data_IF_547662037232
#
_entry.id   IF_547662037232
#
_cell.length_a   1.000
_cell.length_b   1.000
_cell.length_c   1.000
_cell.angle_alpha   90.00
_cell.angle_beta   90.00
_cell.angle_gamma   90.00
#
_symmetry.space_group_name_H-M   'P 1'
#
loop_
_entity.id
_entity.type
_entity.pdbx_description
1 polymer ?
#
# COMPACT_ATOMS: atom_id res chain seq x y z
N UNK A 1 -8.65 -36.21 -24.88
CA UNK A 1 -8.76 -34.97 -24.91
C UNK A 1 -8.89 -34.63 -23.56
N UNK A 2 -7.63 -33.55 -23.08
CA UNK A 2 -7.42 -33.16 -22.04
C UNK A 2 -7.89 -31.39 -21.56
N UNK A 3 -8.96 -31.69 -21.20
CA UNK A 3 -9.07 -30.14 -20.82
C UNK A 3 -8.68 -29.41 -19.96
N UNK A 4 -8.17 -28.13 -20.26
CA UNK A 4 -7.90 -26.92 -19.28
C UNK A 4 -8.78 -26.34 -18.59
N UNK A 5 -9.46 -26.48 -17.07
CA UNK A 5 -10.15 -25.67 -16.14
C UNK A 5 -9.22 -24.45 -15.89
N UNK A 6 -9.83 -23.04 -16.57
CA UNK A 6 -8.97 -21.67 -15.94
C UNK A 6 -10.54 -21.14 -15.28
N UNK A 7 -10.14 -20.65 -13.92
CA UNK A 7 -10.99 -20.26 -13.25
C UNK A 7 -10.86 -18.84 -13.41
N UNK A 8 -11.79 -18.16 -13.84
CA UNK A 8 -11.77 -16.25 -13.92
C UNK A 8 -10.85 -15.71 -13.17
N UNK A 9 -11.91 -16.16 -11.61
CA UNK A 9 -10.92 -15.11 -10.76
C UNK A 9 -9.65 -15.89 -9.57
N UNK A 10 -9.37 -16.92 -10.17
CA UNK A 10 -8.11 -17.58 -9.07
C UNK A 10 -6.65 -17.62 -10.14
N UNK A 11 -6.40 -15.85 -9.41
CA UNK A 11 -4.82 -15.92 -10.28
C UNK A 11 -3.95 -16.43 -9.01
N UNK A 12 -3.79 -17.78 -8.84
CA UNK A 12 -2.95 -18.91 -7.91
C UNK A 12 -1.66 -18.59 -8.17
N UNK A 13 -0.70 -17.93 -8.77
CA UNK A 13 0.27 -17.95 -9.04
C UNK A 13 1.15 -16.58 -8.04
N UNK A 14 1.81 -17.37 -7.40
CA UNK A 14 2.72 -16.58 -6.41
C UNK A 14 3.32 -15.37 -6.96
N UNK A 15 3.51 -14.18 -6.66
CA UNK A 15 4.12 -13.28 -7.88
C UNK A 15 3.10 -12.71 -8.97
N UNK A 16 1.67 -12.85 -9.29
CA UNK A 16 1.06 -11.99 -10.17
C UNK A 16 1.48 -10.91 -10.12
N UNK A 17 1.89 -10.62 -12.01
CA UNK A 17 2.80 -9.35 -12.22
C UNK A 17 1.36 -8.37 -12.60
N UNK A 18 1.57 -7.05 -11.55
CA UNK A 18 0.93 -6.03 -11.95
C UNK A 18 1.30 -4.71 -13.02
N UNK A 19 0.40 -4.44 -13.30
CA UNK A 19 0.21 -3.55 -14.77
C UNK A 19 -0.53 -2.12 -14.11
N UNK A 20 -0.16 -0.91 -13.23
CA UNK A 20 -0.41 0.23 -13.37
C UNK A 20 -0.91 1.00 -14.14
N UNK A 21 -1.26 2.17 -14.43
CA UNK A 21 -1.75 2.64 -15.30
C UNK A 21 -2.29 4.16 -15.02
N UNK A 22 -1.63 5.44 -14.34
CA UNK A 22 -1.78 6.77 -13.84
C UNK A 22 -1.77 7.58 -15.12
N UNK A 23 -2.41 8.83 -14.71
CA UNK A 23 -2.29 10.12 -15.40
C UNK A 23 -3.77 11.13 -15.67
N UNK A 24 -3.85 10.78 -16.93
CA UNK A 24 -5.52 11.85 -16.80
C UNK A 24 -5.69 11.36 -17.88
N UNK A 25 -6.87 11.35 -17.89
CA UNK A 25 -7.51 11.24 -19.71
C UNK A 25 -8.19 12.35 -20.20
N UNK A 26 -8.78 12.07 -21.27
CA UNK A 26 -8.80 13.09 -22.25
C UNK A 26 -9.69 14.42 -21.61
N UNK A 27 -10.82 14.17 -20.88
CA UNK A 27 -11.81 14.96 -19.90
C UNK A 27 -11.34 15.22 -18.72
N UNK A 28 -10.33 14.46 -18.21
CA UNK A 28 -10.43 14.21 -16.50
C UNK A 28 -9.56 15.54 -16.19
N UNK A 29 -9.93 16.28 -14.96
CA UNK A 29 -9.67 17.46 -15.01
C UNK A 29 -8.44 17.06 -13.73
N UNK A 30 -8.79 15.95 -13.33
CA UNK A 30 -7.47 15.52 -11.84
C UNK A 30 -7.32 13.94 -12.45
N UNK A 31 -5.75 13.86 -11.46
CA UNK A 31 -5.58 12.55 -11.76
C UNK A 31 -6.38 11.17 -11.28
N UNK A 32 -6.16 9.95 -12.35
CA UNK A 32 -6.77 8.66 -11.70
C UNK A 32 -5.52 7.37 -11.73
N UNK A 33 -6.15 6.75 -10.75
CA UNK A 33 -5.16 5.79 -10.88
C UNK A 33 -5.61 3.98 -11.23
N UNK A 34 -5.47 3.25 -12.10
CA UNK A 34 -5.96 1.68 -12.46
C UNK A 34 -4.35 1.55 -12.17
N UNK A 35 -4.99 0.49 -11.27
CA UNK A 35 -3.87 -1.36 -10.95
C UNK A 35 -4.69 -2.29 -11.29
N UNK A 36 -4.21 -3.14 -12.19
CA UNK A 36 -4.49 -4.33 -12.84
C UNK A 36 -3.57 -5.74 -11.97
N UNK A 37 -4.01 -6.67 -11.80
CA UNK A 37 -3.24 -7.85 -11.76
C UNK A 37 -3.86 -8.61 -12.93
N UNK A 38 -2.74 -8.61 -13.26
CA UNK A 38 -2.48 -9.43 -15.08
C UNK A 38 -1.75 -11.00 -14.98
N UNK A 39 -2.83 -12.03 -15.49
CA UNK A 39 -2.06 -13.02 -15.60
C UNK A 39 -1.16 -13.54 -16.57
N UNK A 40 -1.86 -14.89 -17.24
CA UNK A 40 -1.44 -14.90 -18.76
C UNK A 40 -2.38 -14.77 -19.59
N UNK A 41 -2.35 -15.24 -21.37
CA UNK A 41 -3.06 -15.06 -22.24
C UNK A 41 -3.53 -16.79 -22.53
N UNK A 42 -5.09 -16.85 -22.61
CA UNK A 42 -5.72 -17.99 -22.72
C UNK A 42 -6.54 -17.71 -24.14
N UNK A 43 -6.21 -18.70 -25.42
CA UNK A 43 -6.77 -18.62 -26.39
C UNK A 43 -7.17 -16.91 -26.98
N UNK A 44 -5.82 -16.63 -27.00
CA UNK A 44 -5.71 -15.06 -27.08
C UNK A 44 -6.28 -14.17 -26.66
N UNK A 45 -6.64 -13.86 -25.49
CA UNK A 45 -7.41 -13.31 -24.34
C UNK A 45 -6.65 -13.06 -23.32
N UNK A 46 -6.35 -11.80 -23.29
CA UNK A 46 -5.47 -11.10 -22.13
C UNK A 46 -6.53 -11.62 -20.56
N UNK A 47 -5.93 -12.01 -19.67
CA UNK A 47 -6.80 -12.44 -18.46
C UNK A 47 -6.10 -11.96 -17.54
N UNK A 48 -6.94 -10.57 -17.11
CA UNK A 48 -6.38 -9.50 -16.24
C UNK A 48 -7.93 -9.29 -14.59
N UNK A 49 -7.46 -8.65 -13.70
CA UNK A 49 -8.47 -7.97 -13.13
C UNK A 49 -8.03 -6.72 -12.41
N UNK A 50 -9.22 -6.09 -12.72
CA UNK A 50 -8.91 -4.51 -11.89
C UNK A 50 -8.98 -5.14 -10.10
N UNK A 51 -7.70 -4.70 -9.83
CA UNK A 51 -7.81 -4.52 -8.17
C UNK A 51 -7.68 -3.25 -7.92
N UNK A 52 -7.39 -2.18 -8.29
CA UNK A 52 -7.39 -0.96 -7.46
C UNK A 52 -8.18 0.01 -8.37
N UNK A 53 -9.52 1.11 -8.16
CA UNK A 53 -9.60 1.92 -8.88
C UNK A 53 -9.32 3.30 -8.13
N UNK A 54 -7.84 4.51 -8.08
CA UNK A 54 -8.37 5.49 -7.68
C UNK A 54 -8.19 6.97 -8.21
N UNK A 55 -9.20 7.65 -7.89
CA UNK A 55 -9.57 9.09 -8.74
C UNK A 55 -9.48 10.06 -7.16
N UNK A 56 -8.71 10.85 -7.68
CA UNK A 56 -8.52 12.07 -7.24
C UNK A 56 -9.42 13.30 -7.72
N UNK A 57 -10.22 13.95 -6.82
CA UNK A 57 -11.28 14.86 -6.70
C UNK A 57 -11.48 15.96 -5.72
N UNK A 58 -12.47 16.69 -5.50
CA UNK A 58 -12.72 17.70 -4.45
C UNK A 58 -12.94 16.82 -3.24
N UNK A 59 -13.08 15.85 -2.89
CA UNK A 59 -13.72 15.00 -1.86
C UNK A 59 -12.08 13.83 -1.25
N UNK A 60 -11.25 13.92 -2.27
CA UNK A 60 -10.22 13.25 -1.95
C UNK A 60 -8.97 13.77 -3.12
N UNK A 61 -8.41 14.93 -2.52
CA UNK A 61 -7.52 15.64 -3.08
C UNK A 61 -5.76 15.45 -3.86
N UNK A 62 -5.71 14.49 -2.40
CA UNK A 62 -4.45 13.52 -2.47
C UNK A 62 -4.63 12.17 -2.15
N UNK A 63 -3.23 11.78 -2.60
CA UNK A 63 -2.88 10.09 -1.80
C UNK A 63 -1.93 9.97 -1.95
N UNK A 64 -1.22 8.10 -1.41
CA UNK A 64 0.12 8.62 -1.25
C UNK A 64 -0.01 6.64 -1.69
N UNK A 65 0.32 6.34 -2.57
CA UNK A 65 -0.25 4.61 -3.11
C UNK A 65 1.24 3.58 -3.45
N UNK A 66 2.04 3.24 -1.76
CA UNK A 66 3.05 2.45 -2.46
C UNK A 66 2.52 0.82 -3.38
N UNK A 67 3.46 -0.03 -4.41
CA UNK A 67 2.82 -0.72 -5.37
C UNK A 67 4.02 -1.73 -4.92
N UNK A 68 5.07 -1.27 -4.47
CA UNK A 68 6.26 -2.49 -3.83
C UNK A 68 6.72 -2.22 -3.19
N UNK A 69 7.16 -3.71 -1.79
CA UNK A 69 7.53 -3.01 -0.27
C UNK A 69 6.67 -2.38 0.52
N UNK A 70 5.46 -2.73 0.71
CA UNK A 70 4.40 -1.45 1.18
C UNK A 70 4.97 -1.32 2.58
N UNK A 71 5.48 -2.55 3.43
CA UNK A 71 5.92 -2.42 4.89
C UNK A 71 5.85 -1.23 5.07
N UNK A 72 7.47 -1.22 4.63
CA UNK A 72 8.28 0.43 4.78
C UNK A 72 7.44 1.36 4.89
N UNK A 73 6.70 1.67 3.87
CA UNK A 73 6.03 3.23 3.69
C UNK A 73 4.83 3.24 4.43
N UNK A 74 4.02 1.92 4.64
CA UNK A 74 2.84 1.86 5.73
C UNK A 74 3.86 2.23 6.82
N UNK A 75 4.61 1.33 7.73
CA UNK A 75 5.42 2.05 8.68
C UNK A 75 5.49 3.56 9.04
N UNK A 76 6.25 4.48 8.38
CA UNK A 76 6.01 5.25 7.60
C UNK A 76 4.84 6.54 7.75
N UNK A 77 3.64 5.92 6.78
CA UNK A 77 2.70 6.57 7.01
C UNK A 77 1.49 6.73 7.86
N UNK A 78 1.58 5.06 8.38
CA UNK A 78 -0.06 4.96 8.88
C UNK A 78 0.98 4.52 10.25
N UNK A 79 2.09 4.74 10.77
CA UNK A 79 2.93 4.76 12.29
C UNK A 79 3.24 3.82 13.08
N UNK A 80 3.23 2.37 12.05
CA UNK A 80 2.99 0.99 12.44
C UNK A 80 3.46 0.39 11.79
N UNK A 81 4.17 -0.77 11.74
CA UNK A 81 4.34 -1.98 10.72
C UNK A 81 3.07 -2.93 10.60
N UNK A 82 2.98 -3.33 9.28
CA UNK A 82 1.42 -3.97 9.54
C UNK A 82 1.70 -5.11 9.99
N UNK A 83 2.99 -6.19 10.16
CA UNK A 83 3.46 -7.41 11.33
C UNK A 83 3.06 -7.28 12.60
N UNK A 84 3.29 -6.13 12.94
CA UNK A 84 3.19 -5.77 14.48
C UNK A 84 1.46 -5.51 14.79
N UNK A 85 1.12 -4.82 13.34
CA UNK A 85 -0.38 -4.34 13.95
C UNK A 85 -1.60 -5.58 13.53
N UNK A 86 -0.91 -6.58 12.90
CA UNK A 86 -1.20 -7.88 12.40
C UNK A 86 -1.26 -8.69 13.86
N UNK A 87 -0.33 -8.81 14.72
CA UNK A 87 -0.07 -9.39 15.64
C UNK A 87 -0.75 -8.96 16.73
N UNK A 88 -0.91 -7.59 16.89
CA UNK A 88 -1.42 -7.25 17.86
C UNK A 88 -3.12 -7.14 17.55
N UNK A 89 -3.17 -7.27 16.65
CA UNK A 89 -4.55 -7.60 16.00
C UNK A 89 -5.31 -8.88 16.79
N UNK A 90 -4.39 -9.91 16.29
CA UNK A 90 -4.69 -11.28 16.57
C UNK A 90 -4.75 -11.63 18.51
N UNK A 91 -3.35 -10.75 19.26
CA UNK A 91 -3.63 -10.88 20.22
C UNK A 91 -4.67 -10.15 21.15
N UNK A 92 -5.43 -8.83 20.39
CA UNK A 92 -6.31 -8.72 21.15
C UNK A 92 -7.97 -9.18 20.75
N UNK A 93 -7.81 -9.94 19.83
CA UNK A 93 -9.04 -10.98 19.33
C UNK A 93 -8.91 -12.42 20.36
N UNK A 94 -7.65 -12.60 20.43
CA UNK A 94 -7.87 -13.85 21.39
C UNK A 94 -8.44 -13.67 23.13
N UNK A 95 -7.60 -12.39 23.71
CA UNK A 95 -7.93 -11.94 24.57
C UNK A 95 -9.38 -11.95 25.34
N UNK A 96 -9.89 -10.73 23.93
CA UNK A 96 -11.29 -10.28 24.15
C UNK A 96 -12.07 -11.85 24.30
N UNK A 97 -11.84 -12.22 22.95
CA UNK A 97 -12.19 -14.06 23.43
C UNK A 97 -12.42 -14.51 24.54
N UNK A 98 -11.40 -14.59 24.92
CA UNK A 98 -10.74 -15.74 26.32
C UNK A 98 -11.01 -15.03 27.72
N UNK A 99 -10.81 -13.97 27.56
CA UNK A 99 -10.76 -13.44 28.67
C UNK A 99 -12.25 -13.67 29.76
N UNK A 100 -13.43 -13.35 28.86
CA UNK A 100 -14.99 -13.53 29.59
C UNK A 100 -14.62 -15.11 30.15
N UNK A 101 -14.56 -16.22 29.57
CA UNK A 101 -14.19 -17.59 29.73
C UNK A 101 -13.63 -17.79 31.01
N UNK A 102 -12.22 -17.26 31.13
CA UNK A 102 -11.41 -16.88 32.86
C UNK A 102 -11.51 -16.55 34.07
N UNK A 103 -12.65 -15.30 33.60
CA UNK A 103 -13.22 -14.57 34.40
C UNK A 103 -14.29 -15.41 34.97
N UNK A 104 -14.94 -16.19 34.57
CA UNK A 104 -16.43 -16.33 35.28
C UNK A 104 -16.08 -18.44 35.48
N UNK A 105 -14.65 -18.69 34.94
CA UNK A 105 -14.57 -19.90 35.80
C UNK A 105 -13.72 -19.48 37.29
N UNK A 106 -13.14 -18.42 37.71
CA UNK A 106 -12.93 -17.75 39.29
C UNK A 106 -14.23 -17.08 40.29
N UNK A 107 -15.42 -17.60 39.64
CA UNK A 107 -16.41 -17.19 40.44
C UNK A 107 -17.21 -18.59 40.89
N UNK A 108 -17.06 -18.59 42.10
CA UNK A 108 -17.20 -19.38 42.64
C UNK A 108 -19.35 -19.91 43.04
N UNK A 109 -19.63 -20.97 43.18
CA UNK A 109 -21.38 -21.11 43.36
C UNK A 109 -21.93 -20.07 42.18
N UNK A 110 -21.50 -20.27 40.89
CA UNK A 110 -22.92 -20.27 39.69
C UNK A 110 -22.85 -21.47 39.48
N UNK A 111 -24.68 -21.29 38.86
CA UNK A 111 -25.10 -22.82 38.35
C UNK A 111 -24.93 -22.87 37.32
N UNK A 112 -24.83 -23.27 35.78
CA UNK A 112 -24.48 -24.03 34.80
C UNK A 112 -24.90 -23.34 33.57
N UNK A 113 -26.09 -22.90 34.21
CA UNK A 113 -27.31 -22.03 33.32
C UNK A 113 -26.75 -20.66 33.31
N UNK A 114 -26.61 -20.29 34.48
CA UNK A 114 -26.53 -18.89 35.01
C UNK A 114 -24.74 -18.52 34.48
N UNK A 115 -23.90 -19.76 34.46
CA UNK A 115 -22.75 -18.98 33.91
C UNK A 115 -22.70 -19.69 32.30
N UNK A 116 -23.45 -20.02 31.81
CA UNK A 116 -23.56 -19.54 30.12
C UNK A 116 -24.36 -18.59 29.75
N UNK A 117 -25.22 -18.19 30.10
CA UNK A 117 -26.05 -17.01 30.21
C UNK A 117 -24.86 -15.46 30.73
N UNK A 118 -24.04 -15.96 31.26
CA UNK A 118 -23.37 -14.99 31.92
C UNK A 118 -22.07 -14.41 30.12
N UNK A 119 -21.75 -15.95 30.51
CA UNK A 119 -20.82 -15.95 29.68
C UNK A 119 -20.81 -15.37 28.15
N UNK A 120 -22.50 -15.50 27.33
CA UNK A 120 -22.99 -15.02 26.22
C UNK A 120 -22.93 -13.62 26.14
N UNK A 121 -23.71 -12.83 27.54
CA UNK A 121 -23.26 -11.55 27.53
C UNK A 121 -21.97 -11.32 27.58
N UNK A 122 -21.23 -12.03 28.40
CA UNK A 122 -19.56 -11.02 28.34
C UNK A 122 -18.82 -11.27 27.42
N UNK A 123 -19.11 -12.14 26.71
CA UNK A 123 -18.60 -12.61 24.97
C UNK A 123 -18.88 -11.11 24.02
N UNK A 124 -20.40 -10.93 24.01
CA UNK A 124 -20.90 -9.68 23.57
C UNK A 124 -20.89 -8.49 23.88
N UNK A 125 -20.43 -8.40 25.14
CA UNK A 125 -20.00 -6.67 25.93
C UNK A 125 -18.36 -6.64 25.56
N UNK A 126 -17.81 -7.69 25.32
CA UNK A 126 -16.28 -7.58 24.86
C UNK A 126 -15.95 -7.63 23.14
N UNK A 127 -16.97 -8.08 22.88
CA UNK A 127 -16.75 -7.85 20.94
C UNK A 127 -17.73 -6.23 21.43
N UNK A 128 -18.16 -5.90 21.56
CA UNK A 128 -18.86 -4.31 21.43
C UNK A 128 -17.21 -3.41 22.04
N UNK A 129 -16.80 -3.45 22.94
CA UNK A 129 -15.77 -2.94 23.22
C UNK A 129 -14.26 -3.11 22.56
N UNK A 130 -14.31 -4.07 21.98
CA UNK A 130 -13.07 -4.42 21.22
C UNK A 130 -13.15 -3.43 19.35
N UNK A 131 -14.41 -3.52 19.16
CA UNK A 131 -15.01 -2.49 18.66
C UNK A 131 -14.77 -1.53 18.67
N UNK A 132 -15.13 -0.89 19.78
CA UNK A 132 -14.66 0.65 20.35
C UNK A 132 -13.82 0.88 20.14
N UNK A 133 -12.73 0.32 20.76
CA UNK A 133 -11.48 0.62 20.59
C UNK A 133 -10.19 0.22 19.26
N UNK A 134 -10.60 -0.10 18.50
CA UNK A 134 -10.42 -0.17 17.30
C UNK A 134 -11.24 0.91 16.06
N UNK A 135 -12.04 1.17 16.40
CA UNK A 135 -12.90 2.36 15.58
C UNK A 135 -11.45 3.64 16.29
N UNK A 136 -11.49 3.85 17.74
CA UNK A 136 -11.05 4.75 18.08
C UNK A 136 -9.36 4.96 18.02
N UNK A 137 -9.20 3.57 17.74
CA UNK A 137 -7.37 3.66 17.19
C UNK A 137 -7.43 4.10 15.98
N UNK A 138 -8.26 3.53 14.94
CA UNK A 138 -8.26 3.92 13.44
C UNK A 138 -8.78 5.36 13.74
N UNK A 139 -9.53 6.05 14.10
CA UNK A 139 -9.75 7.65 14.20
C UNK A 139 -7.91 8.36 14.72
N UNK A 140 -7.77 8.05 15.79
CA UNK A 140 -6.40 8.41 16.29
C UNK A 140 -5.62 8.76 15.44
N UNK A 141 -5.49 7.51 14.56
CA UNK A 141 -3.93 7.09 13.53
C UNK A 141 -4.74 7.91 12.68
N UNK A 142 -5.56 7.81 11.93
CA UNK A 142 -6.10 8.86 10.80
C UNK A 142 -5.77 10.10 11.66
N UNK A 143 -6.50 10.71 12.32
CA UNK A 143 -6.26 12.03 12.74
C UNK A 143 -4.87 12.61 12.98
N UNK A 144 -4.12 11.76 13.64
CA UNK A 144 -3.04 12.34 13.88
C UNK A 144 -1.46 11.67 13.21
N UNK A 145 -2.03 11.18 12.32
CA UNK A 145 -0.77 10.56 11.15
C UNK A 145 -0.99 10.73 9.87
N UNK A 146 -2.10 10.07 9.66
CA UNK A 146 -2.18 10.08 8.18
C UNK A 146 -2.63 10.91 7.24
N UNK A 147 -3.87 11.82 7.73
CA UNK A 147 -4.38 13.29 7.43
C UNK A 147 -3.85 14.17 7.81
N UNK A 148 -2.60 14.30 8.16
CA UNK A 148 -1.73 15.61 8.38
C UNK A 148 -0.80 15.41 7.10
N UNK A 149 -0.34 14.15 6.75
CA UNK A 149 0.61 13.76 5.68
C UNK A 149 -0.10 13.94 4.26
N UNK A 150 -1.18 13.43 3.87
CA UNK A 150 -1.60 13.25 2.70
C UNK A 150 -2.29 14.96 2.51
N UNK A 151 -2.50 16.24 3.73
CA UNK A 151 -2.75 17.11 3.58
C UNK A 151 -1.59 18.34 3.05
N UNK A 152 -0.22 17.60 3.46
CA UNK A 152 0.72 18.10 3.12
C UNK A 152 0.97 17.88 1.77
N UNK A 153 0.91 16.53 1.20
CA UNK A 153 0.92 15.99 -0.11
C UNK A 153 0.23 17.09 -1.36
N UNK A 154 -1.42 17.17 -0.54
CA UNK A 154 -2.30 17.99 -1.46
C UNK A 154 -1.28 19.31 -1.58
N UNK A 155 -0.60 20.50 -0.95
CA UNK A 155 0.16 21.43 -0.94
C UNK A 155 0.95 21.18 -1.69
N UNK A 156 2.05 20.11 -1.49
CA UNK A 156 2.80 20.11 -2.15
C UNK A 156 3.22 20.46 -3.85
N UNK A 157 4.36 21.25 -4.41
CA UNK A 157 4.46 21.45 -5.65
C UNK A 157 5.30 20.44 -5.84
N UNK A 158 5.71 20.06 -7.22
CA UNK A 158 6.01 19.15 -8.06
C UNK A 158 7.10 18.50 -7.64
N UNK A 159 8.60 19.10 -7.22
CA UNK A 159 9.52 18.93 -7.53
C UNK A 159 9.72 18.16 -5.81
N UNK A 160 8.74 18.90 -4.85
CA UNK A 160 8.86 18.51 -3.62
C UNK A 160 8.17 17.39 -3.51
N UNK A 161 7.11 16.60 -4.29
CA UNK A 161 5.91 15.48 -4.51
C UNK A 161 6.97 14.51 -5.14
N UNK A 162 8.24 15.02 -6.08
CA UNK A 162 8.79 14.47 -6.55
C UNK A 162 10.11 13.75 -5.42
N UNK A 163 10.84 14.50 -4.62
CA UNK A 163 11.48 14.30 -3.82
C UNK A 163 11.12 13.89 -2.56
N UNK A 164 9.67 13.20 -2.13
CA UNK A 164 9.25 12.76 -1.31
C UNK A 164 8.88 11.43 -1.52
N UNK A 165 8.73 10.92 -3.28
CA UNK A 165 8.39 9.88 -3.79
C UNK A 165 9.55 9.34 -3.58
N UNK A 166 10.85 9.66 -4.07
CA UNK A 166 11.93 9.55 -4.11
C UNK A 166 12.64 8.65 -2.34
N UNK A 167 12.17 9.47 -1.66
CA UNK A 167 13.02 9.52 -0.18
C UNK A 167 12.25 8.09 0.18
N UNK A 168 10.85 7.71 0.48
CA UNK A 168 9.97 6.88 0.19
C UNK A 168 10.64 5.28 -0.19
N UNK A 169 10.78 5.57 -1.62
CA UNK A 169 11.55 4.43 -1.94
C UNK A 169 13.05 4.12 -1.92
N UNK A 170 13.40 4.93 -1.55
CA UNK A 170 14.69 5.09 -1.45
C UNK A 170 14.85 4.55 0.48
N UNK A 171 14.39 5.09 1.42
CA UNK A 171 13.74 4.28 2.62
C UNK A 171 13.71 2.68 2.65
N UNK A 172 12.41 2.09 1.64
CA UNK A 172 12.44 1.34 1.30
C UNK A 172 14.09 0.45 1.03
N UNK A 173 14.76 0.79 -0.18
CA UNK A 173 15.96 -0.24 -0.14
C UNK A 173 16.86 0.09 1.16
N UNK A 174 16.77 0.73 1.39
CA UNK A 174 17.84 1.44 3.16
C UNK A 174 17.27 0.43 3.48
N UNK A 175 16.33 -0.14 4.13
CA UNK A 175 15.99 -1.01 5.43
C UNK A 175 16.44 -2.63 4.61
N UNK A 176 16.11 -2.57 3.53
CA UNK A 176 15.88 -4.17 3.54
C UNK A 176 17.66 -4.37 2.65
N UNK A 177 18.32 -3.62 2.43
CA UNK A 177 20.26 -4.00 2.32
C UNK A 177 20.89 -4.22 3.83
N UNK A 178 20.53 -3.80 4.43
CA UNK A 178 20.14 -3.71 6.30
C UNK A 178 19.23 -5.08 6.95
N UNK A 179 18.75 -5.64 6.30
CA UNK A 179 17.83 -6.65 6.68
C UNK A 179 18.09 -8.00 6.08
N UNK A 180 17.89 -9.11 6.97
CA UNK A 180 18.37 -9.98 6.10
C UNK A 180 16.98 -11.15 4.80
N UNK A 181 16.62 -10.33 4.84
CA UNK A 181 15.38 -10.40 3.90
C UNK A 181 16.15 -10.15 1.96
N UNK A 182 15.59 -10.51 1.16
CA UNK A 182 16.21 -10.69 -0.17
C UNK A 182 15.66 -9.26 -0.66
N UNK A 183 16.99 -8.54 -1.26
CA UNK A 183 16.65 -7.48 -1.88
C UNK A 183 15.98 -7.46 -3.49
N UNK A 184 15.19 -7.25 -3.23
CA UNK A 184 14.02 -7.24 -4.53
C UNK A 184 13.81 -5.93 -5.04
N UNK A 185 14.52 -4.88 -4.75
CA UNK A 185 14.52 -3.46 -5.17
C UNK A 185 15.85 -2.79 -5.16
N UNK A 186 16.77 -3.07 -5.32
CA UNK A 186 17.56 -1.57 -5.15
C UNK A 186 18.37 -0.96 -6.30
N UNK A 187 19.30 -0.43 -6.49
CA UNK A 187 20.12 0.71 -6.89
C UNK A 187 19.44 2.48 -7.19
N UNK A 188 19.45 2.85 -7.83
CA UNK A 188 19.26 4.42 -8.25
C UNK A 188 18.11 4.50 -8.13
N UNK A 189 17.26 5.52 -7.38
CA UNK A 189 15.68 5.77 -7.76
C UNK A 189 15.30 6.69 -9.22
N UNK A 190 14.50 6.28 -9.96
CA UNK A 190 14.46 7.40 -10.94
C UNK A 190 12.66 7.75 -10.53
N UNK A 191 12.80 9.28 -10.86
CA UNK A 191 11.91 10.16 -10.58
C UNK A 191 10.83 10.72 -11.39
N UNK A 192 9.56 10.66 -11.93
CA UNK A 192 9.10 11.37 -13.02
C UNK A 192 7.67 11.76 -12.14
N UNK A 193 7.51 13.22 -12.80
CA UNK A 193 6.26 13.63 -12.57
C UNK A 193 5.27 13.92 -13.50
N UNK A 194 3.91 13.48 -13.64
CA UNK A 194 2.64 13.53 -14.40
C UNK A 194 2.22 15.12 -14.21
N UNK A 195 1.80 15.67 -14.70
CA UNK A 195 0.84 16.97 -14.98
C UNK A 195 0.08 16.88 -16.09
N UNK A 196 -0.62 17.66 -15.60
CA UNK A 196 -2.11 18.05 -17.37
C UNK A 196 -1.43 18.95 -17.90
N UNK A 197 -0.67 19.93 -17.53
CA UNK A 197 0.25 21.24 -17.94
C UNK A 197 1.63 21.07 -18.61
N UNK A 198 2.15 20.06 -18.23
CA UNK A 198 3.62 19.66 -18.49
C UNK A 198 3.60 18.41 -19.66
N UNK A 199 2.61 17.52 -18.95
CA UNK A 199 2.54 16.02 -19.51
C UNK A 199 3.74 15.17 -18.69
N UNK A 200 4.36 14.15 -18.61
CA UNK A 200 5.23 13.72 -18.43
C UNK A 200 6.77 14.18 -18.54
N UNK A 201 7.40 14.57 -16.96
CA UNK A 201 8.72 14.59 -17.55
C UNK A 201 8.83 13.61 -15.97
N UNK A 202 10.50 13.45 -16.67
CA UNK A 202 11.48 13.35 -15.52
C UNK A 202 12.20 14.33 -14.61
N UNK A 203 11.90 14.27 -13.09
CA UNK A 203 12.93 15.18 -12.35
C UNK A 203 13.81 14.37 -12.07
N UNK A 204 14.31 13.21 -11.99
CA UNK A 204 15.79 12.34 -11.57
C UNK A 204 15.49 11.18 -12.65
N UNK A 205 16.74 10.66 -13.29
CA UNK A 205 16.98 9.64 -13.67
C UNK A 205 18.33 9.41 -14.12
N UNK A 206 18.45 7.82 -13.76
CA UNK A 206 19.94 7.77 -13.98
C UNK A 206 20.24 7.60 -15.68
N UNK A 207 20.86 8.31 -16.17
CA UNK A 207 21.81 8.48 -16.98
C UNK A 207 22.82 7.34 -17.37
N UNK A 208 23.39 6.73 -18.37
CA UNK A 208 24.27 5.89 -18.57
C UNK A 208 25.99 6.75 -18.18
N UNK A 209 25.51 7.72 -18.49
CA UNK A 209 26.88 8.89 -17.83
C UNK A 209 25.91 9.89 -18.34
N UNK A 210 27.00 10.97 -17.48
CA UNK A 210 26.94 12.40 -17.44
C UNK A 210 27.15 13.07 -18.87
N UNK A 211 26.51 13.33 -19.42
CA UNK A 211 27.03 14.51 -20.68
C UNK A 211 28.17 15.19 -20.51
N UNK A 212 28.21 16.49 -19.04
CA UNK A 212 28.97 16.96 -18.74
C UNK A 212 30.33 16.48 -18.74
N UNK A 213 30.61 15.24 -18.26
CA UNK A 213 31.68 14.41 -17.84
C UNK A 213 32.14 13.84 -19.30
N UNK A 214 31.35 13.77 -20.77
CA UNK A 214 31.50 12.95 -21.92
C UNK A 214 31.26 13.52 -22.95
N UNK A 215 31.79 15.05 -23.43
CA UNK A 215 31.26 16.04 -24.42
C UNK A 215 31.79 15.57 -25.88
N UNK A 216 32.55 14.33 -25.92
CA UNK A 216 33.02 13.60 -27.01
C UNK A 216 31.63 13.34 -27.83
N UNK A 217 31.11 12.88 -26.59
CA UNK A 217 29.64 11.83 -27.00
C UNK A 217 29.00 12.62 -27.78
N UNK A 218 28.60 13.90 -27.54
CA UNK A 218 27.79 14.95 -27.99
C UNK A 218 28.33 14.99 -29.44
N UNK A 219 29.47 15.70 -29.25
CA UNK A 219 30.39 16.30 -30.96
C UNK A 219 30.24 15.03 -31.72
N UNK A 220 30.39 13.51 -31.47
CA UNK A 220 30.14 12.80 -32.59
C UNK A 220 28.99 11.94 -33.02
N UNK A 221 27.94 12.25 -32.22
CA UNK A 221 26.72 11.92 -32.65
C UNK A 221 26.07 13.09 -33.11
N UNK A 222 26.40 14.12 -32.80
CA UNK A 222 25.60 15.19 -33.56
C UNK A 222 26.08 15.72 -34.76
N UNK A 223 27.72 15.88 -35.09
CA UNK A 223 28.32 16.42 -36.09
C UNK A 223 28.33 15.18 -37.47
N UNK A 224 27.74 14.24 -36.94
CA UNK A 224 27.79 13.18 -37.97
C UNK A 224 26.51 13.01 -38.87
N UNK A 225 25.72 13.77 -38.70
CA UNK A 225 24.35 14.28 -40.04
C UNK A 225 25.09 15.60 -40.94
#
# INVERSE_FOLDING_TARGET
MSGWLFMRDSFRLRGTPGVVVAGFGKDDVYPRLQEFTVGGVIENRLRYRLQRHLRIGIDASASILPFAQSEVVAGLIDGMDPGMESLLKKFHDEVFANYPVVLLDHIPNLSDSAKADALRKAKAASGQILKKFREEFEHFRRKTLIDPIVATVDILPKDELAAMAEALVSLTSFKRRFSLDAETVGGPVDVAVLSKGDGFVWIKRKHYFKVELNPHFLTNYFESR
#
